data_IF_300169777128
#
_entry.id   IF_300169777128
#
_cell.length_a   1.000
_cell.length_b   1.000
_cell.length_c   1.000
_cell.angle_alpha   90.00
_cell.angle_beta   90.00
_cell.angle_gamma   90.00
#
_symmetry.space_group_name_H-M   'P 1'
#
loop_
_entity.id
_entity.type
_entity.pdbx_description
1 polymer ?
#
# COMPACT_ATOMS: atom_id res chain seq x y z
N UNK A 1 -25.55 -31.13 -3.22
CA UNK A 1 -24.60 -30.10 -2.99
C UNK A 1 -24.48 -29.33 -3.78
N UNK A 2 -25.19 -28.47 -3.91
CA UNK A 2 -25.09 -26.69 -5.49
C UNK A 2 -23.50 -26.53 -5.62
N UNK A 3 -22.83 -27.35 -6.68
CA UNK A 3 -21.90 -26.66 -6.62
C UNK A 3 -21.30 -24.97 -7.15
N UNK A 4 -20.80 -24.47 -6.77
CA UNK A 4 -20.59 -22.96 -6.92
C UNK A 4 -19.21 -22.90 -8.05
N UNK A 5 -19.48 -22.71 -9.49
CA UNK A 5 -18.21 -22.31 -10.52
C UNK A 5 -17.88 -21.12 -10.43
N UNK A 6 -16.24 -20.96 -10.44
CA UNK A 6 -15.35 -20.01 -10.40
C UNK A 6 -14.85 -19.15 -11.53
N UNK A 7 -14.71 -18.12 -12.12
CA UNK A 7 -14.03 -17.85 -12.52
C UNK A 7 -12.82 -16.70 -12.83
N UNK A 8 -11.57 -16.91 -13.51
CA UNK A 8 -10.59 -16.19 -13.48
C UNK A 8 -10.71 -15.09 -14.87
N UNK A 9 -10.17 -13.91 -14.89
CA UNK A 9 -10.63 -12.83 -16.03
C UNK A 9 -9.19 -11.84 -15.94
N UNK A 10 -8.85 -12.08 -17.10
CA UNK A 10 -7.05 -11.17 -16.87
C UNK A 10 -7.30 -9.94 -17.65
N UNK A 11 -7.13 -9.00 -17.58
CA UNK A 11 -7.08 -7.93 -18.02
C UNK A 11 -5.31 -6.86 -17.82
N UNK A 12 -5.05 -7.18 -19.61
CA UNK A 12 -4.22 -6.57 -19.73
C UNK A 12 -3.45 -5.18 -19.89
N UNK A 13 -2.36 -5.15 -19.40
CA UNK A 13 -1.96 -3.55 -19.73
C UNK A 13 -0.45 -3.75 -20.05
N UNK A 14 0.12 -3.47 -21.18
CA UNK A 14 1.27 -3.62 -21.53
C UNK A 14 2.44 -2.19 -20.56
N UNK A 15 3.60 -2.53 -20.02
CA UNK A 15 4.08 -1.52 -19.41
C UNK A 15 5.95 -2.30 -19.87
N UNK A 16 6.60 -2.03 -20.45
CA UNK A 16 7.70 -2.75 -20.45
C UNK A 16 8.75 -1.83 -19.65
N UNK A 17 9.31 -2.41 -18.98
CA UNK A 17 10.34 -2.11 -18.25
C UNK A 17 11.79 -3.34 -18.31
N UNK A 18 12.98 -2.19 -19.57
CA UNK A 18 14.07 -3.13 -19.43
C UNK A 18 15.24 -2.51 -18.63
N UNK A 19 15.67 -3.41 -17.51
CA UNK A 19 16.27 -3.51 -16.80
C UNK A 19 17.10 -4.60 -16.71
N UNK A 20 18.55 -4.93 -16.76
CA UNK A 20 19.34 -5.87 -16.70
C UNK A 20 19.18 -6.85 -17.13
N UNK A 21 19.49 -7.54 -18.61
CA UNK A 21 19.43 -9.03 -19.12
C UNK A 21 18.10 -9.83 -18.93
N UNK A 22 16.82 -10.30 -17.85
CA UNK A 22 15.92 -10.46 -18.26
C UNK A 22 14.67 -9.95 -18.35
N UNK A 23 13.71 -10.56 -19.29
CA UNK A 23 12.40 -9.85 -19.69
C UNK A 23 11.88 -10.04 -18.82
N UNK A 24 10.84 -8.85 -17.68
CA UNK A 24 9.87 -9.47 -17.28
C UNK A 24 8.67 -8.78 -17.67
N UNK A 25 7.46 -9.76 -17.71
CA UNK A 25 6.48 -9.36 -17.98
C UNK A 25 5.16 -8.90 -16.90
N UNK A 26 4.76 -7.90 -16.37
CA UNK A 26 3.71 -7.77 -15.75
C UNK A 26 2.18 -8.21 -15.95
N UNK A 27 1.86 -8.47 -15.78
CA UNK A 27 0.12 -8.75 -16.20
C UNK A 27 -0.82 -8.24 -14.79
N UNK A 28 -2.21 -7.78 -15.13
CA UNK A 28 -3.33 -7.53 -14.14
C UNK A 28 -4.42 -8.71 -14.20
N UNK A 29 -5.08 -9.24 -13.34
CA UNK A 29 -6.34 -10.14 -13.34
C UNK A 29 -7.31 -9.89 -12.30
N UNK A 30 -8.34 -10.75 -12.26
CA UNK A 30 -9.16 -10.78 -11.33
C UNK A 30 -9.26 -12.30 -11.16
N UNK A 31 -9.22 -13.03 -9.78
CA UNK A 31 -9.53 -14.16 -9.00
C UNK A 31 -10.30 -14.52 -8.32
N UNK A 32 -11.79 -14.76 -8.71
CA UNK A 32 -12.72 -14.82 -7.18
C UNK A 32 -13.07 -13.18 -6.93
N UNK A 33 -13.21 -12.46 -7.74
CA UNK A 33 -13.31 -11.17 -7.79
C UNK A 33 -12.58 -10.42 -6.84
N UNK A 34 -11.47 -10.80 -6.99
CA UNK A 34 -9.90 -10.21 -6.28
C UNK A 34 -8.95 -9.72 -7.74
N UNK A 35 -8.59 -8.65 -7.31
CA UNK A 35 -7.28 -8.40 -8.57
C UNK A 35 -6.10 -9.17 -8.10
N UNK A 36 -5.42 -9.55 -9.27
CA UNK A 36 -4.26 -10.34 -9.00
C UNK A 36 -3.26 -9.92 -9.83
N UNK A 37 -2.08 -9.89 -9.47
CA UNK A 37 -0.94 -9.03 -10.42
C UNK A 37 -0.07 -11.03 -10.86
N UNK A 38 0.53 -10.76 -11.92
CA UNK A 38 1.01 -11.91 -12.47
C UNK A 38 2.20 -11.73 -13.41
N UNK A 39 3.74 -12.01 -12.84
CA UNK A 39 5.03 -11.40 -13.44
C UNK A 39 5.33 -13.03 -13.70
N UNK A 40 5.62 -12.61 -15.15
CA UNK A 40 6.46 -13.66 -16.11
C UNK A 40 7.68 -13.16 -16.02
N UNK A 41 8.55 -14.02 -15.83
CA UNK A 41 9.81 -14.34 -16.18
C UNK A 41 10.55 -15.57 -17.06
N UNK A 42 11.58 -15.02 -18.39
CA UNK A 42 12.03 -15.41 -19.18
C UNK A 42 13.21 -16.07 -18.77
N UNK A 43 13.41 -17.36 -18.47
CA UNK A 43 15.07 -18.22 -18.02
C UNK A 43 16.15 -17.33 -19.32
N UNK A 44 17.30 -17.21 -19.10
CA UNK A 44 17.76 -16.88 -20.39
C UNK A 44 18.36 -17.90 -21.11
N UNK A 45 18.21 -17.28 -22.61
CA UNK A 45 18.19 -18.22 -23.97
C UNK A 45 16.88 -18.27 -25.01
N UNK A 46 16.05 -17.89 -24.64
CA UNK A 46 14.80 -18.09 -25.43
C UNK A 46 14.44 -16.69 -25.75
N UNK A 47 14.19 -16.74 -26.96
CA UNK A 47 13.89 -15.83 -28.36
C UNK A 47 12.36 -15.37 -27.73
N UNK A 48 12.35 -14.10 -26.54
CA UNK A 48 10.75 -13.51 -25.94
C UNK A 48 10.19 -12.68 -27.17
N UNK A 49 11.21 -12.61 -28.42
CA UNK A 49 11.14 -11.13 -29.79
C UNK A 49 9.20 -12.28 -30.45
N UNK A 50 9.48 -13.88 -30.18
CA UNK A 50 8.57 -14.62 -30.95
C UNK A 50 6.97 -14.16 -30.21
N UNK A 51 7.41 -14.56 -29.31
CA UNK A 51 6.01 -14.70 -28.22
C UNK A 51 5.27 -13.34 -28.55
N UNK A 52 6.05 -11.80 -28.47
CA UNK A 52 5.58 -11.49 -28.68
C UNK A 52 5.51 -10.53 -29.75
N UNK A 53 5.18 -10.58 -30.83
CA UNK A 53 4.88 -10.28 -31.97
C UNK A 53 3.84 -11.11 -32.51
N UNK A 54 3.81 -12.29 -32.10
CA UNK A 54 1.87 -12.95 -31.83
C UNK A 54 0.99 -12.24 -30.98
N UNK A 55 1.64 -11.97 -29.89
CA UNK A 55 0.22 -10.91 -28.53
C UNK A 55 -0.17 -10.10 -29.40
N UNK A 56 0.49 -9.11 -30.09
CA UNK A 56 0.30 -7.65 -30.41
C UNK A 56 -0.71 -8.23 -32.00
N UNK A 57 -0.37 -8.98 -32.22
CA UNK A 57 -1.50 -9.47 -34.00
C UNK A 57 -3.06 -9.58 -33.71
N UNK A 58 -3.61 -10.46 -32.98
CA UNK A 58 -4.71 -10.65 -32.50
C UNK A 58 -5.71 -9.34 -31.77
N UNK A 59 -6.85 -9.32 -32.09
CA UNK A 59 -7.49 -8.63 -31.07
C UNK A 59 -8.21 -9.13 -30.69
N UNK A 60 -8.52 -9.94 -29.93
CA UNK A 60 -8.55 -11.18 -29.02
C UNK A 60 -7.61 -12.09 -27.84
N UNK A 61 -7.59 -11.38 -26.70
CA UNK A 61 -6.97 -11.54 -25.53
C UNK A 61 -7.01 -13.01 -24.84
N UNK A 62 -6.32 -13.58 -23.97
CA UNK A 62 -6.33 -15.13 -23.93
C UNK A 62 -7.62 -15.25 -22.73
N UNK A 63 -8.25 -16.18 -22.35
CA UNK A 63 -9.30 -16.57 -21.63
C UNK A 63 -8.70 -17.62 -20.39
N UNK A 64 -8.76 -17.60 -19.32
CA UNK A 64 -8.19 -18.45 -18.65
C UNK A 64 -9.21 -19.28 -17.91
N UNK A 65 -9.60 -20.21 -17.75
CA UNK A 65 -10.24 -21.59 -17.06
C UNK A 65 -9.83 -22.69 -16.56
N UNK A 66 -10.10 -22.85 -15.27
CA UNK A 66 -9.45 -23.95 -13.96
C UNK A 66 -10.35 -24.40 -13.68
N UNK A 67 -9.69 -25.53 -13.00
CA UNK A 67 -10.79 -26.75 -12.12
C UNK A 67 -10.06 -26.92 -10.66
N UNK A 68 -10.67 -26.69 -9.52
CA UNK A 68 -10.17 -27.14 -8.46
C UNK A 68 -9.41 -28.50 -8.27
N UNK A 69 -10.01 -29.35 -8.91
CA UNK A 69 -9.35 -30.84 -8.80
C UNK A 69 -7.96 -31.10 -9.55
N UNK A 70 -7.65 -30.39 -10.07
CA UNK A 70 -6.33 -30.53 -11.45
C UNK A 70 -5.62 -29.16 -10.97
N UNK A 71 -3.93 -29.31 -10.35
CA UNK A 71 -3.20 -28.37 -9.98
C UNK A 71 -2.62 -28.06 -11.85
N UNK A 72 -3.82 -27.68 -12.39
CA UNK A 72 -3.63 -27.55 -14.41
C UNK A 72 -4.10 -26.53 -14.04
N UNK A 73 -3.92 -25.71 -14.56
CA UNK A 73 -4.62 -24.01 -15.36
C UNK A 73 -4.79 -24.44 -16.63
N UNK A 74 -5.61 -24.38 -17.28
CA UNK A 74 -5.28 -24.39 -19.15
C UNK A 74 -5.99 -23.31 -19.81
N UNK A 75 -4.99 -22.47 -20.38
CA UNK A 75 -5.34 -21.25 -21.38
C UNK A 75 -5.02 -21.36 -23.03
N UNK A 76 -6.20 -20.81 -23.65
CA UNK A 76 -6.39 -20.73 -24.78
C UNK A 76 -5.40 -19.71 -25.50
N UNK A 77 -3.97 -20.60 -25.80
CA UNK A 77 -3.24 -19.03 -26.51
C UNK A 77 -3.70 -18.70 -27.81
N UNK A 78 -4.69 -19.95 -29.02
CA UNK A 78 -4.07 -19.99 -30.36
C UNK A 78 -5.65 -20.16 -30.48
N UNK A 79 -6.34 -18.97 -31.85
CA UNK A 79 -7.51 -19.31 -32.45
C UNK A 79 -6.51 -19.63 -33.91
N UNK A 80 -5.71 -20.59 -34.27
CA UNK A 80 -5.63 -20.35 -36.15
C UNK A 80 -6.39 -20.93 -36.75
N UNK A 81 -6.41 -20.75 -38.17
CA UNK A 81 -6.90 -21.19 -39.18
C UNK A 81 -5.94 -22.27 -39.93
N UNK A 82 -6.16 -23.79 -40.03
CA UNK A 82 -5.59 -24.06 -40.75
C UNK A 82 -5.83 -24.45 -42.56
N UNK A 83 -5.16 -24.16 -43.45
CA UNK A 83 -5.18 -24.24 -44.84
C UNK A 83 -7.07 -24.57 -45.08
N UNK A 84 -7.67 -25.20 -44.53
CA UNK A 84 -8.98 -25.57 -44.64
C UNK A 84 -9.80 -24.63 -44.16
N UNK A 85 -9.56 -23.40 -43.29
CA UNK A 85 -10.41 -22.62 -42.26
C UNK A 85 -10.64 -23.72 -41.61
N UNK A 86 -10.45 -24.57 -40.75
CA UNK A 86 -10.61 -24.95 -39.61
C UNK A 86 -10.12 -24.68 -38.64
N UNK A 87 -10.53 -24.04 -37.19
CA UNK A 87 -10.02 -23.52 -36.29
C UNK A 87 -9.16 -24.69 -35.31
N UNK A 88 -8.00 -24.58 -35.30
CA UNK A 88 -6.78 -24.96 -34.82
C UNK A 88 -6.70 -23.98 -33.20
N UNK A 89 -7.12 -24.87 -32.01
CA UNK A 89 -6.81 -24.64 -30.65
C UNK A 89 -5.74 -25.26 -30.37
N UNK A 90 -4.51 -24.03 -30.42
CA UNK A 90 -3.84 -24.43 -29.32
C UNK A 90 -3.60 -24.10 -27.75
N UNK A 91 -3.57 -25.37 -26.51
CA UNK A 91 -3.72 -25.12 -25.69
C UNK A 91 -2.21 -25.23 -25.03
N UNK A 92 -2.19 -24.30 -24.03
CA UNK A 92 -0.78 -24.10 -22.87
C UNK A 92 -1.68 -24.20 -21.57
N UNK A 93 -0.98 -25.76 -21.46
CA UNK A 93 -1.14 -25.87 -19.74
C UNK A 93 -0.08 -25.63 -18.91
N UNK A 94 -0.53 -24.52 -17.76
CA UNK A 94 0.40 -24.28 -16.64
C UNK A 94 0.17 -25.17 -15.89
N UNK A 95 0.95 -26.21 -15.43
CA UNK A 95 1.20 -26.86 -14.03
C UNK A 95 2.08 -26.11 -12.60
N UNK A 96 0.89 -26.11 -11.90
CA UNK A 96 1.33 -25.48 -9.96
C UNK A 96 2.19 -26.06 -9.57
N UNK A 97 3.65 -26.28 -9.68
CA UNK A 97 4.59 -27.03 -8.85
C UNK A 97 4.59 -27.09 -7.60
N UNK A 98 4.49 -25.99 -6.86
CA UNK A 98 4.33 -25.74 -5.26
C UNK A 98 3.98 -24.58 -4.77
N UNK A 99 3.84 -24.06 -3.94
CA UNK A 99 3.23 -22.83 -2.79
C UNK A 99 4.33 -22.83 -2.07
N UNK A 100 5.77 -21.89 -1.72
CA UNK A 100 6.39 -21.33 -0.76
C UNK A 100 6.11 -20.03 -0.41
N UNK A 101 5.85 -19.91 0.38
CA UNK A 101 5.40 -18.10 1.22
C UNK A 101 4.59 -17.20 0.24
N UNK A 102 3.29 -18.15 0.03
CA UNK A 102 2.25 -17.76 -0.70
C UNK A 102 2.69 -17.15 -2.25
N UNK A 103 3.48 -17.42 -2.47
CA UNK A 103 4.23 -17.52 -3.87
C UNK A 103 3.86 -18.65 -4.33
N UNK A 104 3.36 -19.15 -6.17
CA UNK A 104 2.65 -20.01 -7.13
C UNK A 104 3.82 -20.22 -7.82
N UNK A 105 4.34 -21.62 -7.72
CA UNK A 105 5.52 -21.81 -9.51
C UNK A 105 5.09 -22.44 -10.26
N UNK A 106 4.60 -22.05 -11.28
CA UNK A 106 4.47 -22.54 -12.53
C UNK A 106 4.92 -23.34 -13.20
N UNK A 107 5.07 -23.97 -14.16
CA UNK A 107 5.51 -24.24 -15.33
C UNK A 107 4.69 -24.62 -16.26
N UNK A 108 4.70 -23.54 -17.35
CA UNK A 108 3.39 -23.64 -19.15
C UNK A 108 4.22 -24.37 -20.38
N UNK A 109 3.59 -25.90 -20.50
CA UNK A 109 4.50 -26.02 -21.73
C UNK A 109 3.30 -25.52 -23.50
N UNK A 110 4.25 -24.57 -23.70
CA UNK A 110 3.27 -23.65 -25.37
C UNK A 110 4.53 -24.30 -26.10
N UNK A 111 3.66 -25.49 -27.17
CA UNK A 111 4.84 -25.97 -28.48
C UNK A 111 5.97 -26.00 -27.97
N UNK A 112 6.39 -26.85 -26.85
CA UNK A 112 7.62 -27.63 -26.24
C UNK A 112 8.81 -26.84 -25.72
N UNK A 113 8.31 -25.06 -25.57
CA UNK A 113 9.23 -24.60 -24.57
C UNK A 113 8.51 -24.54 -22.92
N UNK A 114 9.52 -24.46 -22.15
CA UNK A 114 8.97 -24.61 -20.49
C UNK A 114 9.08 -23.16 -20.16
N UNK A 115 8.47 -22.31 -19.11
CA UNK A 115 8.71 -21.19 -18.85
C UNK A 115 8.29 -21.52 -17.14
N UNK A 116 8.87 -20.29 -16.09
CA UNK A 116 8.68 -20.19 -14.87
C UNK A 116 7.48 -18.79 -15.16
N UNK A 117 6.73 -19.61 -14.10
CA UNK A 117 5.63 -18.62 -13.85
C UNK A 117 5.29 -18.18 -11.78
N UNK A 118 5.62 -16.78 -11.46
CA UNK A 118 5.79 -16.49 -10.15
C UNK A 118 4.27 -15.67 -10.05
N UNK A 119 3.11 -16.60 -9.53
CA UNK A 119 2.14 -15.61 -8.87
C UNK A 119 2.11 -15.27 -7.35
N UNK A 120 2.11 -13.74 -7.43
CA UNK A 120 2.04 -12.85 -6.24
C UNK A 120 0.37 -12.95 -6.18
N UNK A 121 0.26 -13.41 -5.08
CA UNK A 121 -1.29 -12.96 -4.94
C UNK A 121 -1.14 -11.66 -4.44
N UNK A 122 -2.47 -11.01 -4.65
CA UNK A 122 -2.16 -9.74 -4.67
C UNK A 122 -2.32 -9.42 -3.09
N UNK A 123 -1.25 -9.01 -2.85
CA UNK A 123 -1.22 -8.42 -1.25
C UNK A 123 -2.08 -7.03 -1.83
N UNK A 124 -3.58 -6.99 -1.44
CA UNK A 124 -4.57 -5.56 -2.17
C UNK A 124 -3.83 -5.78 0.09
N UNK A 125 -2.62 -4.41 -0.28
CA UNK A 125 -2.30 -3.92 0.82
C UNK A 125 -3.22 -2.41 1.23
N UNK A 126 -4.03 -2.50 0.73
CA UNK A 126 -5.78 -1.60 1.51
C UNK A 126 -6.64 -2.87 1.74
N UNK A 127 -7.01 -2.45 3.03
CA UNK A 127 -8.44 -3.30 3.39
C UNK A 127 -9.05 -2.97 2.54
N UNK A 128 -9.65 -4.13 1.67
CA UNK A 128 -10.80 -4.29 0.50
C UNK A 128 -11.96 -3.45 0.93
N UNK A 129 -12.55 -3.36 2.20
CA UNK A 129 -13.77 -2.68 2.38
C UNK A 129 -13.29 -1.15 3.44
N UNK A 130 -12.20 -0.73 3.37
CA UNK A 130 -12.20 0.76 3.89
C UNK A 130 -12.34 1.69 2.91
N UNK A 131 -13.31 2.65 3.34
CA UNK A 131 -14.11 3.16 2.66
C UNK A 131 -13.32 4.91 3.01
N UNK A 132 -12.75 5.61 2.12
CA UNK A 132 -12.81 7.37 1.92
C UNK A 132 -14.02 7.80 2.78
N UNK A 133 -14.62 8.47 3.46
CA UNK A 133 -15.76 8.95 4.26
C UNK A 133 -14.86 10.50 4.42
N UNK A 134 -16.17 11.40 3.93
CA UNK A 134 -16.18 12.84 4.11
C UNK A 134 -16.26 12.65 5.87
N UNK A 135 -15.93 13.95 6.88
CA UNK A 135 -16.10 14.01 7.88
C UNK A 135 -17.83 14.34 8.26
N UNK A 136 -18.61 14.50 7.35
CA UNK A 136 -19.99 14.86 7.68
C UNK A 136 -20.95 13.49 8.17
N UNK A 137 -19.85 12.25 7.34
CA UNK A 137 -20.39 10.90 7.09
C UNK A 137 -19.67 10.31 8.80
N UNK A 138 -19.27 10.79 9.82
CA UNK A 138 -19.23 10.30 10.77
C UNK A 138 -19.47 10.91 12.04
N UNK A 139 -20.61 9.78 12.94
CA UNK A 139 -21.27 9.93 13.61
C UNK A 139 -20.49 11.29 14.75
N UNK A 140 -21.84 12.21 14.97
CA UNK A 140 -21.46 13.55 15.95
C UNK A 140 -21.09 12.97 17.18
N UNK A 141 -21.62 11.99 17.32
CA UNK A 141 -21.59 11.37 19.07
C UNK A 141 -19.68 11.42 19.22
N UNK A 142 -19.25 10.80 18.03
CA UNK A 142 -17.41 10.92 18.19
C UNK A 142 -17.22 12.45 18.54
N UNK A 143 -17.82 12.87 17.94
CA UNK A 143 -17.40 14.42 18.44
C UNK A 143 -17.48 14.96 19.83
N UNK A 144 -18.46 14.75 20.27
CA UNK A 144 -19.16 15.25 22.09
C UNK A 144 -18.24 15.16 22.88
N UNK A 145 -17.30 15.64 23.03
CA UNK A 145 -15.89 15.71 24.36
C UNK A 145 -14.55 15.57 23.39
N UNK A 146 -14.95 15.62 22.41
CA UNK A 146 -13.73 15.37 21.21
C UNK A 146 -13.11 17.34 21.62
N UNK A 147 -11.68 17.07 21.20
CA UNK A 147 -10.69 17.95 21.07
C UNK A 147 -10.53 18.55 19.54
N UNK A 148 -11.41 17.59 18.55
CA UNK A 148 -11.16 17.72 17.36
C UNK A 148 -12.90 17.80 16.93
N UNK A 149 -12.86 19.03 16.04
CA UNK A 149 -14.22 19.20 15.01
C UNK A 149 -13.93 18.66 13.24
N UNK A 150 -14.91 18.57 12.90
CA UNK A 150 -15.56 18.23 11.73
C UNK A 150 -14.26 19.00 10.48
N UNK A 151 -14.26 20.37 10.89
CA UNK A 151 -13.90 20.92 9.96
C UNK A 151 -12.16 20.93 9.86
N UNK A 152 -11.68 20.40 11.21
CA UNK A 152 -9.88 20.10 11.15
C UNK A 152 -9.23 18.46 10.44
N UNK A 153 -10.86 17.59 10.02
CA UNK A 153 -10.76 16.60 9.93
C UNK A 153 -9.68 16.57 8.33
N UNK A 154 -8.76 16.39 7.88
CA UNK A 154 -7.71 15.81 6.81
C UNK A 154 -8.58 15.00 5.63
N UNK A 155 -8.52 13.63 6.53
CA UNK A 155 -8.98 12.47 5.72
C UNK A 155 -9.84 11.61 7.09
N UNK A 156 -10.29 10.77 6.52
CA UNK A 156 -11.24 10.15 7.43
C UNK A 156 -11.41 8.30 6.55
N UNK A 157 -11.27 7.36 7.07
CA UNK A 157 -11.71 6.25 6.96
C UNK A 157 -12.77 5.24 8.01
N UNK A 158 -13.87 4.30 6.86
CA UNK A 158 -14.50 3.67 7.22
C UNK A 158 -14.38 2.25 7.13
N UNK A 159 -14.42 1.38 8.08
CA UNK A 159 -14.20 0.05 7.80
C UNK A 159 -14.31 -1.07 8.56
N UNK A 160 -14.52 -2.05 8.47
CA UNK A 160 -14.58 -3.45 9.45
C UNK A 160 -13.68 -4.18 9.15
N UNK A 161 -13.46 -4.92 10.17
CA UNK A 161 -12.47 -6.12 10.41
C UNK A 161 -13.37 -7.01 11.45
N UNK A 162 -12.32 -8.14 11.99
CA UNK A 162 -12.79 -9.18 12.92
C UNK A 162 -13.21 -8.48 14.10
N UNK A 163 -12.61 -7.07 14.59
CA UNK A 163 -13.14 -6.76 15.98
C UNK A 163 -14.50 -5.85 15.95
N UNK A 164 -14.59 -5.32 14.74
CA UNK A 164 -16.02 -4.66 14.59
C UNK A 164 -16.14 -3.71 13.13
N UNK A 165 -16.92 -2.79 13.89
CA UNK A 165 -17.10 -1.79 12.77
C UNK A 165 -15.92 -0.17 13.17
N UNK A 166 -15.13 0.83 12.17
CA UNK A 166 -14.02 1.28 12.94
C UNK A 166 -14.40 2.91 12.37
N UNK A 167 -14.34 3.78 12.63
CA UNK A 167 -14.40 5.26 12.37
C UNK A 167 -12.39 5.27 12.73
N UNK A 168 -11.91 6.06 11.70
CA UNK A 168 -10.15 6.17 12.11
C UNK A 168 -9.56 7.77 10.83
N UNK A 169 -9.90 8.71 12.07
CA UNK A 169 -9.06 9.87 11.52
C UNK A 169 -7.93 10.53 11.46
N UNK A 170 -7.29 11.37 10.37
CA UNK A 170 -6.16 13.05 11.14
C UNK A 170 -6.69 13.80 10.74
N UNK A 171 -6.71 14.46 11.59
CA UNK A 171 -7.16 16.26 11.46
C UNK A 171 -5.78 16.91 12.16
N UNK A 172 -5.77 17.94 11.92
CA UNK A 172 -4.62 19.12 11.76
C UNK A 172 -5.28 20.49 12.31
N UNK A 173 -4.46 20.93 13.37
CA UNK A 173 -4.82 22.51 13.71
C UNK A 173 -3.70 23.23 13.72
N UNK A 174 -3.79 24.34 13.69
CA UNK A 174 -2.76 25.56 13.34
C UNK A 174 -2.17 25.31 11.49
N UNK A 175 -0.97 26.15 11.37
CA UNK A 175 0.25 27.00 12.60
C UNK A 175 -0.66 28.05 12.42
N UNK A 176 -1.10 28.59 13.80
CA UNK A 176 -1.51 29.44 14.50
C UNK A 176 -1.45 29.91 15.75
N UNK A 177 -1.80 30.53 16.90
CA UNK A 177 -1.34 30.82 18.39
C UNK A 177 -2.55 30.56 18.50
N UNK A 178 -1.98 29.29 19.71
CA UNK A 178 -3.12 28.75 20.45
C UNK A 178 -3.53 29.11 21.71
N UNK A 179 -3.88 30.14 22.61
CA UNK A 179 -4.41 30.64 23.51
C UNK A 179 -4.37 29.69 24.36
N UNK A 180 -4.93 28.26 25.00
CA UNK A 180 -4.94 27.22 25.74
C UNK A 180 -3.31 26.69 25.62
N UNK A 181 -2.98 26.80 25.07
CA UNK A 181 -0.69 25.92 24.99
C UNK A 181 -0.49 27.64 25.69
N UNK A 182 1.14 26.66 26.49
CA UNK A 182 1.73 27.78 27.27
C UNK A 182 2.50 28.44 25.86
N UNK A 183 3.15 29.66 26.16
CA UNK A 183 3.49 30.49 25.60
C UNK A 183 4.31 31.37 26.09
N UNK A 184 5.85 31.73 25.85
CA UNK A 184 6.48 32.68 25.98
C UNK A 184 6.85 33.62 25.18
N UNK A 185 6.66 33.82 23.81
CA UNK A 185 6.35 34.80 22.32
C UNK A 185 4.74 34.81 22.17
N UNK A 186 4.76 36.61 22.55
CA UNK A 186 3.61 36.34 21.42
C UNK A 186 3.27 36.18 19.96
N UNK A 187 4.30 36.09 19.36
CA UNK A 187 4.42 35.97 18.04
C UNK A 187 4.80 34.87 17.11
N UNK A 188 4.62 33.90 18.25
CA UNK A 188 4.53 32.33 18.43
C UNK A 188 3.78 31.91 17.88
N UNK A 189 4.13 30.60 17.26
CA UNK A 189 2.88 29.42 16.25
C UNK A 189 2.96 28.01 16.51
N UNK A 190 1.84 27.45 17.04
CA UNK A 190 1.18 26.19 17.06
C UNK A 190 1.02 25.60 16.29
N UNK A 191 0.99 24.33 15.90
CA UNK A 191 0.61 23.13 15.24
C UNK A 191 0.66 21.75 16.21
N UNK A 192 -0.93 21.06 15.84
CA UNK A 192 -1.41 20.16 16.68
C UNK A 192 -1.73 19.06 15.44
N UNK A 193 -1.82 18.24 15.54
CA UNK A 193 -2.13 16.90 14.88
C UNK A 193 -2.08 15.90 15.78
N UNK A 194 -3.56 15.19 15.15
CA UNK A 194 -4.10 14.09 15.81
C UNK A 194 -4.35 13.44 14.69
N UNK A 195 -4.39 11.70 15.11
CA UNK A 195 -5.10 10.38 14.91
C UNK A 195 -5.65 10.01 15.93
N UNK A 196 -6.90 9.63 15.43
CA UNK A 196 -8.11 8.62 16.72
C UNK A 196 -8.53 7.57 15.64
N UNK A 197 -8.72 6.49 16.83
CA UNK A 197 -9.63 5.59 15.72
C UNK A 197 -10.90 5.42 17.01
N UNK A 198 -12.03 4.88 16.73
CA UNK A 198 -13.35 4.58 17.17
C UNK A 198 -13.86 3.46 16.90
N UNK A 199 -13.67 2.68 17.63
CA UNK A 199 -14.71 1.33 17.54
C UNK A 199 -16.79 0.73 18.21
N UNK A 200 -17.21 0.84 16.89
CA UNK A 200 -18.19 0.92 17.39
C UNK A 200 -18.27 -0.46 18.82
N UNK A 201 -19.21 -0.05 19.56
CA UNK A 201 -19.38 -1.10 20.84
C UNK A 201 -21.02 -1.47 20.22
N UNK A 202 -20.44 -3.19 20.12
CA UNK A 202 -21.94 -3.71 19.79
C UNK A 202 -23.14 -3.97 20.87
N UNK A 203 -22.97 -3.72 22.31
CA UNK A 203 -23.73 -3.81 23.11
C UNK A 203 -24.61 -2.46 22.92
N UNK A 204 -23.91 -1.58 23.53
CA UNK A 204 -23.97 0.31 23.94
C UNK A 204 -24.75 0.84 22.68
N UNK A 205 -24.28 0.61 21.20
CA UNK A 205 -24.41 1.25 20.52
C UNK A 205 -23.53 2.12 20.33
N UNK A 206 -22.62 2.67 21.10
CA UNK A 206 -22.03 3.41 20.86
C UNK A 206 -20.81 3.44 20.17
N UNK A 207 -19.58 4.71 19.83
CA UNK A 207 -18.37 4.30 19.19
C UNK A 207 -17.41 4.63 20.92
N UNK A 208 -16.59 3.75 20.87
CA UNK A 208 -15.33 3.90 22.14
C UNK A 208 -14.12 4.21 20.89
N UNK A 209 -13.75 5.09 22.10
CA UNK A 209 -12.28 5.50 21.52
C UNK A 209 -11.47 4.21 21.81
N UNK A 210 -10.41 3.50 20.65
CA UNK A 210 -9.56 2.84 20.81
C UNK A 210 -8.34 3.08 21.33
N UNK A 211 -7.57 4.01 20.47
CA UNK A 211 -6.33 4.72 20.46
C UNK A 211 -6.44 6.16 19.92
N UNK A 212 -5.36 7.04 19.96
CA UNK A 212 -5.50 8.31 20.11
C UNK A 212 -3.66 8.52 19.37
N UNK A 213 -3.20 9.36 18.46
CA UNK A 213 -2.14 9.80 18.34
C UNK A 213 -2.02 11.41 18.72
N UNK A 214 -1.41 12.06 19.30
CA UNK A 214 -1.45 13.21 19.87
C UNK A 214 -0.18 13.66 19.41
N UNK A 215 0.28 15.25 18.87
CA UNK A 215 1.78 15.44 18.20
C UNK A 215 1.71 16.86 18.51
N UNK A 216 2.83 17.68 18.96
CA UNK A 216 2.44 18.78 18.49
C UNK A 216 3.71 19.79 18.39
N UNK A 217 3.87 20.70 17.61
CA UNK A 217 5.16 21.89 17.66
C UNK A 217 4.22 23.23 18.34
N UNK A 218 4.56 23.51 19.94
CA UNK A 218 4.83 24.62 20.16
C UNK A 218 5.50 25.54 20.52
N UNK A 219 5.22 26.77 20.47
CA UNK A 219 5.55 27.95 20.85
C UNK A 219 7.15 28.15 19.86
N UNK A 220 6.62 27.86 18.35
CA UNK A 220 7.36 28.24 17.91
C UNK A 220 7.90 29.79 17.10
N UNK A 221 8.86 30.64 17.67
CA UNK A 221 9.03 32.15 16.72
C UNK A 221 9.37 31.66 15.56
N UNK A 222 9.91 30.68 14.58
CA UNK A 222 10.34 30.23 13.31
C UNK A 222 9.44 29.87 12.13
N UNK A 223 9.63 29.37 11.45
CA UNK A 223 9.43 28.54 10.35
C UNK A 223 9.01 27.31 10.91
N UNK A 224 7.43 26.79 10.92
CA UNK A 224 6.57 25.77 11.92
C UNK A 224 6.23 24.67 10.87
N UNK A 225 6.59 23.63 10.92
CA UNK A 225 5.76 22.59 10.09
C UNK A 225 5.01 21.99 10.68
N UNK A 226 4.13 20.77 10.32
CA UNK A 226 3.30 19.78 11.00
C UNK A 226 2.40 18.90 10.14
N UNK A 227 2.36 18.29 9.22
CA UNK A 227 1.94 17.84 8.05
C UNK A 227 1.78 16.59 8.45
N UNK A 228 0.63 15.96 7.55
CA UNK A 228 0.35 14.40 7.43
C UNK A 228 0.65 14.22 6.08
N UNK A 229 1.51 12.85 5.82
CA UNK A 229 1.44 12.34 4.35
C UNK A 229 0.15 11.59 4.05
N UNK A 230 -1.01 12.78 3.56
CA UNK A 230 -2.64 11.49 3.65
C UNK A 230 -2.63 10.70 2.26
N UNK A 231 -2.18 10.05 1.46
CA UNK A 231 -1.74 9.09 1.38
C UNK A 231 -1.01 8.14 1.62
N UNK A 232 0.06 8.73 2.49
CA UNK A 232 0.15 7.20 3.65
C UNK A 232 -0.27 6.67 4.42
N UNK A 233 -1.73 7.48 4.94
CA UNK A 233 -2.62 7.27 5.63
C UNK A 233 -3.33 6.48 5.50
N UNK A 234 -3.55 5.06 5.44
CA UNK A 234 -3.88 3.83 5.18
C UNK A 234 -4.47 2.55 5.99
N UNK A 235 -5.19 2.22 5.67
CA UNK A 235 -6.15 0.86 6.31
C UNK A 235 -5.85 -0.30 5.34
N UNK A 236 -4.88 -1.04 5.85
CA UNK A 236 -4.73 -2.66 5.76
C UNK A 236 -4.61 -4.15 6.14
N UNK A 237 -4.17 -4.88 5.83
CA UNK A 237 -4.00 -6.37 6.69
C UNK A 237 -3.11 -7.00 5.58
N UNK A 238 -2.12 -6.47 5.89
CA UNK A 238 -0.63 -6.78 4.98
C UNK A 238 -0.54 -8.35 5.58
N UNK A 239 -0.72 -8.76 7.19
CA UNK A 239 -0.50 -9.89 7.85
C UNK A 239 -1.22 -10.82 7.70
N UNK A 240 -2.29 -10.70 6.66
CA UNK A 240 -3.90 -11.42 6.43
C UNK A 240 -4.08 -11.87 7.80
N UNK A 241 -4.57 -11.34 8.79
CA UNK A 241 -4.77 -11.95 10.39
C UNK A 241 -6.70 -11.24 10.21
N UNK A 242 -6.85 -10.79 8.93
CA UNK A 242 -8.25 -9.95 9.55
C UNK A 242 -8.38 -9.31 10.62
N UNK A 243 -7.47 -8.56 11.12
CA UNK A 243 -7.28 -7.38 12.21
C UNK A 243 -6.72 -6.52 11.44
N UNK A 244 -7.07 -5.02 11.49
CA UNK A 244 -6.69 -3.90 10.23
C UNK A 244 -5.66 -3.25 10.99
N UNK A 245 -4.27 -3.08 9.84
CA UNK A 245 -3.46 -2.18 10.24
C UNK A 245 -3.70 -0.94 9.82
N UNK A 246 -3.19 0.06 10.83
CA UNK A 246 -4.52 1.77 10.25
C UNK A 246 -2.12 2.56 10.14
N UNK A 247 -1.92 2.62 9.16
CA UNK A 247 -0.93 3.57 8.88
C UNK A 247 -0.64 4.90 8.89
N UNK A 248 -0.28 5.70 9.86
CA UNK A 248 -0.08 7.07 9.69
C UNK A 248 1.14 7.46 9.93
N UNK A 249 1.74 8.28 8.63
CA UNK A 249 2.89 9.18 8.40
C UNK A 249 2.80 10.37 8.57
N UNK A 250 3.38 10.94 9.22
CA UNK A 250 3.42 12.64 9.79
C UNK A 250 5.24 13.26 10.07
N UNK A 251 4.94 14.58 9.50
CA UNK A 251 6.47 15.34 10.05
C UNK A 251 5.96 16.47 10.62
N UNK A 252 6.99 16.60 11.54
CA UNK A 252 6.71 17.97 12.13
C UNK A 252 8.10 18.49 12.76
N UNK A 253 8.44 19.98 13.13
CA UNK A 253 9.34 20.80 13.66
C UNK A 253 8.97 22.36 13.18
N UNK A 254 9.59 22.92 14.12
CA UNK A 254 10.32 24.31 14.30
C UNK A 254 11.65 24.68 13.90
N UNK A 255 11.70 25.53 13.34
CA UNK A 255 12.92 25.17 12.23
C UNK A 255 13.77 26.82 11.70
N UNK A 256 14.65 27.77 11.89
CA UNK A 256 15.34 28.99 11.45
C UNK A 256 15.63 28.85 9.97
N UNK A 257 15.88 27.56 9.55
CA UNK A 257 16.83 27.00 8.42
C UNK A 257 16.49 25.99 7.89
N UNK A 258 17.42 25.31 6.99
CA UNK A 258 17.60 24.41 6.54
C UNK A 258 17.38 23.05 7.22
N UNK A 259 16.76 22.29 8.40
CA UNK A 259 16.94 21.62 8.85
C UNK A 259 16.56 20.14 8.88
N UNK A 260 16.17 19.21 8.60
CA UNK A 260 15.06 17.93 8.43
C UNK A 260 14.49 18.42 9.92
N UNK A 261 13.07 17.96 8.99
CA UNK A 261 12.01 17.97 10.17
C UNK A 261 11.82 16.20 10.57
N UNK A 262 11.22 15.86 11.85
CA UNK A 262 10.97 14.85 12.86
C UNK A 262 10.04 14.32 11.79
N UNK A 263 10.52 13.05 11.18
CA UNK A 263 9.58 11.87 10.76
C UNK A 263 9.14 10.81 11.43
N UNK A 264 7.72 10.24 11.43
CA UNK A 264 7.35 9.16 12.38
C UNK A 264 5.89 8.51 11.45
N UNK A 265 6.45 7.22 11.35
CA UNK A 265 5.26 6.36 11.17
C UNK A 265 4.95 5.58 12.19
N UNK A 266 3.66 5.94 12.70
CA UNK A 266 3.15 4.80 13.30
C UNK A 266 2.06 4.20 13.13
N UNK A 267 1.91 2.91 13.59
CA UNK A 267 1.22 1.65 12.82
C UNK A 267 0.20 1.51 14.09
N UNK A 268 -0.90 1.09 13.99
CA UNK A 268 -1.90 0.54 15.13
C UNK A 268 -2.43 -1.03 14.66
N UNK A 269 -2.47 -1.55 15.01
CA UNK A 269 -3.20 -3.06 15.41
C UNK A 269 -3.93 -3.74 16.66
N UNK A 270 -4.84 -3.83 16.72
CA UNK A 270 -5.72 -4.28 17.97
C UNK A 270 -5.22 -3.49 19.43
N UNK A 271 -5.11 -2.29 18.65
CA UNK A 271 -4.91 -1.34 20.00
C UNK A 271 -3.53 -1.19 20.41
N UNK A 272 -2.34 -2.30 20.31
CA UNK A 272 -1.12 -2.01 19.99
C UNK A 272 -0.42 -1.21 19.26
N UNK A 273 0.12 0.35 19.49
CA UNK A 273 1.45 0.97 18.82
C UNK A 273 2.61 -0.09 18.62
N UNK A 274 3.10 0.65 17.16
CA UNK A 274 3.85 0.69 16.60
C UNK A 274 4.50 2.03 16.11
N UNK A 275 6.33 1.97 16.11
CA UNK A 275 6.22 3.39 16.12
C UNK A 275 7.79 3.41 15.35
N UNK A 276 7.93 3.73 14.25
CA UNK A 276 9.07 4.09 13.60
C UNK A 276 9.88 5.55 13.68
N UNK A 277 10.36 6.03 14.03
CA UNK A 277 11.20 7.44 14.28
C UNK A 277 12.41 7.65 13.51
N UNK A 278 12.63 8.83 13.20
CA UNK A 278 13.53 9.26 12.54
C UNK A 278 13.48 10.93 11.82
N UNK A 279 14.38 11.47 11.08
CA UNK A 279 14.27 12.68 10.10
C UNK A 279 14.14 12.33 9.00
N UNK A 280 13.55 13.29 8.21
CA UNK A 280 13.40 13.43 6.43
C UNK A 280 14.69 13.83 6.01
N UNK A 281 14.97 13.39 4.79
CA UNK A 281 16.15 13.49 4.06
C UNK A 281 15.70 14.82 3.00
N UNK A 282 16.71 15.48 3.61
CA UNK A 282 16.94 17.02 2.19
C UNK A 282 17.96 17.30 2.04
N UNK A 283 18.34 18.25 0.60
CA UNK A 283 19.31 18.54 0.21
C UNK A 283 20.33 19.76 1.16
N UNK A 284 21.23 19.01 1.30
CA UNK A 284 22.13 19.39 2.01
C UNK A 284 23.08 20.45 0.74
N UNK A 285 23.41 20.12 -0.55
CA UNK A 285 23.96 20.68 -1.15
C UNK A 285 24.31 20.33 -1.98
N UNK A 286 24.65 21.01 -3.45
CA UNK A 286 24.51 20.65 -5.18
C UNK A 286 25.98 20.99 -5.10
N UNK A 287 26.35 18.98 -6.03
CA UNK A 287 28.09 19.02 -5.96
C UNK A 287 28.05 18.99 -7.65
N UNK A 288 28.40 20.40 -8.25
CA UNK A 288 28.28 21.01 -9.27
C UNK A 288 29.74 19.93 -10.26
N UNK A 289 30.73 18.92 -9.63
CA UNK A 289 31.41 18.37 -10.51
C UNK A 289 30.55 16.92 -10.17
N UNK A 290 30.08 16.56 -9.76
CA UNK A 290 29.02 15.14 -10.08
C UNK A 290 27.87 15.99 -10.31
N UNK A 291 27.28 16.52 -10.53
CA UNK A 291 26.05 17.34 -11.18
C UNK A 291 24.64 16.36 -10.32
N UNK A 292 25.05 16.58 -8.79
CA UNK A 292 24.27 15.96 -7.98
C UNK A 292 24.39 16.25 -6.55
N UNK A 293 23.16 16.02 -5.80
CA UNK A 293 22.87 16.65 -4.71
C UNK A 293 23.41 15.47 -3.56
N UNK A 294 23.95 16.27 -2.53
CA UNK A 294 24.31 15.65 -0.86
C UNK A 294 23.01 15.77 -0.34
N UNK A 295 22.74 14.92 0.31
CA UNK A 295 21.93 14.98 1.11
C UNK A 295 21.58 14.43 2.96
N UNK A 296 20.51 14.30 3.15
CA UNK A 296 21.03 13.93 4.63
C UNK A 296 20.85 12.38 4.44
N UNK A 297 21.19 11.84 5.89
CA UNK A 297 21.37 10.18 5.19
C UNK A 297 19.62 9.79 5.88
N UNK A 298 19.04 10.69 6.60
CA UNK A 298 17.38 10.21 6.68
C UNK A 298 17.23 8.59 7.59
N UNK A 299 17.75 8.91 8.40
CA UNK A 299 18.30 7.74 9.51
C UNK A 299 16.50 7.26 10.27
N UNK A 300 16.43 6.45 10.97
CA UNK A 300 15.20 5.96 11.47
C UNK A 300 15.41 5.08 12.79
N UNK A 301 15.08 4.52 13.70
CA UNK A 301 14.98 3.49 14.49
C UNK A 301 13.19 2.94 14.89
N UNK A 302 13.18 1.95 15.50
CA UNK A 302 12.22 1.36 15.58
C UNK A 302 11.78 1.08 17.29
N UNK A 303 10.62 1.32 17.59
CA UNK A 303 10.84 0.92 19.09
C UNK A 303 10.61 -0.32 19.29
N UNK A 304 10.38 -0.81 20.65
CA UNK A 304 10.61 -2.17 20.88
C UNK A 304 9.44 -3.17 20.18
N UNK A 305 7.83 -2.86 19.95
CA UNK A 305 7.09 -3.14 19.36
C UNK A 305 7.15 -3.73 18.64
N UNK A 306 7.57 -2.92 17.30
CA UNK A 306 8.65 -2.82 15.37
C UNK A 306 9.51 -4.63 16.02
N UNK A 307 10.60 -4.11 16.94
CA UNK A 307 11.63 -4.88 17.02
C UNK A 307 11.50 -6.32 17.34
N UNK A 308 10.50 -6.29 18.42
CA UNK A 308 9.78 -7.79 18.80
C UNK A 308 8.72 -8.27 17.78
N UNK A 309 8.22 -7.49 16.87
CA UNK A 309 7.10 -7.97 15.44
C UNK A 309 8.42 -9.01 15.25
N UNK A 310 7.44 -10.21 15.20
CA UNK A 310 8.07 -11.32 14.21
C UNK A 310 6.93 -11.22 12.94
N UNK A 311 6.77 -10.10 12.23
CA UNK A 311 5.85 -10.06 11.15
C UNK A 311 6.76 -9.40 10.71
N UNK A 312 7.72 -10.19 9.82
CA UNK A 312 8.02 -10.25 8.40
C UNK A 312 7.48 -9.14 7.73
N UNK A 313 5.73 -9.06 7.08
CA UNK A 313 5.54 -8.08 6.28
C UNK A 313 5.53 -6.91 6.71
N UNK A 314 4.78 -6.80 7.95
CA UNK A 314 4.92 -5.66 8.76
C UNK A 314 6.06 -4.50 8.12
N UNK A 315 7.15 -5.43 8.86
CA UNK A 315 8.69 -4.69 8.94
C UNK A 315 8.78 -4.06 7.87
N UNK A 316 8.66 -4.77 6.03
CA UNK A 316 8.73 -4.68 4.98
C UNK A 316 8.02 -3.33 4.54
N UNK A 317 6.65 -3.54 4.97
CA UNK A 317 6.06 -2.49 4.51
C UNK A 317 6.09 -1.47 5.33
N UNK A 318 6.58 -1.63 6.33
CA UNK A 318 7.42 0.22 7.39
C UNK A 318 8.49 0.04 6.38
N UNK A 319 9.30 -0.10 6.06
CA UNK A 319 10.44 0.34 5.23
C UNK A 319 10.60 1.00 3.81
N UNK A 320 8.96 -0.25 3.11
CA UNK A 320 8.39 0.78 1.81
C UNK A 320 8.08 2.29 1.83
N UNK A 321 7.39 2.21 3.41
CA UNK A 321 6.83 3.55 3.25
C UNK A 321 7.55 4.70 3.53
N UNK A 322 8.75 4.23 4.56
CA UNK A 322 9.80 5.41 4.93
C UNK A 322 10.58 5.47 3.88
N UNK A 323 10.69 5.03 2.68
CA UNK A 323 11.70 4.73 1.30
C UNK A 323 10.81 6.13 0.31
N UNK A 324 9.29 5.63 0.19
CA UNK A 324 8.51 5.87 -0.51
C UNK A 324 8.53 8.06 0.13
N UNK A 325 8.48 8.00 1.18
CA UNK A 325 7.59 9.15 1.89
C UNK A 325 9.11 10.16 2.82
N UNK A 326 10.29 9.19 2.73
CA UNK A 326 11.64 9.99 3.31
C UNK A 326 12.47 11.62 2.32
N UNK A 327 11.62 11.69 1.60
CA UNK A 327 12.08 12.38 0.65
C UNK A 327 11.13 13.28 0.69
N UNK A 328 11.09 14.89 1.28
CA UNK A 328 10.21 16.09 0.56
C UNK A 328 10.82 16.53 -0.07
N UNK A 329 9.56 16.83 -1.28
CA UNK A 329 10.13 17.37 -2.83
C UNK A 329 10.25 19.06 -2.10
N UNK A 330 10.98 19.57 -2.00
CA UNK A 330 11.47 21.26 -1.73
C UNK A 330 10.43 21.77 -2.84
N UNK A 331 9.50 22.06 -2.04
CA UNK A 331 8.62 23.51 -2.66
C UNK A 331 9.28 24.60 -3.50
#
# INVERSE_FOLDING_TARGET
>A
MKFLNFLLKLFIFLAFTSLNAQEKFLFSGEMNKKPIKVEISFKENNNASGFLQDLSIKEKFPIFIGNQNSKELSFITRQSKDKNNNILIEHCDIRLLSSKENQYFGMTNCGGEEFEITLHPNSNQKLENAKIVSAKEIPDEIFRNNKISKSEIIKAYQYKDKLGFHYTFIAKKGPEFIKTLPHEMEDSQDIELFAQSFLLNSETKNYDKEWQIYDLVNDCPLDISGDFFSEAFQITDVNQNNVSEVWILYKLGCRGGVDPLDMKIIMYENGKKYAMRGSEKIVISYNENTKNNNYTVGKYTYDEAFLNSKDQKILEFSKKLWNKYVFTPQD
#
